data_IF_152411103954
#
_entry.id   IF_152411103954
#
_cell.length_a   1.000
_cell.length_b   1.000
_cell.length_c   1.000
_cell.angle_alpha   90.00
_cell.angle_beta   90.00
_cell.angle_gamma   90.00
#
_symmetry.space_group_name_H-M   'P 1'
#
loop_
_entity.id
_entity.type
_entity.pdbx_description
1 polymer ?
#
# COMPACT_ATOMS: atom_id res chain seq x y z
N UNK A 1 2.51 30.11 28.17
CA UNK A 1 1.70 29.46 27.87
C UNK A 1 1.92 27.87 27.27
N UNK A 2 1.33 26.92 28.37
CA UNK A 2 1.84 25.69 28.61
C UNK A 2 1.91 24.55 27.30
N UNK A 3 3.21 24.44 26.98
CA UNK A 3 3.50 23.19 25.71
C UNK A 3 2.64 22.09 25.98
N UNK A 4 1.52 21.68 25.76
CA UNK A 4 1.11 20.50 25.82
C UNK A 4 1.81 19.17 24.63
N UNK A 5 2.62 18.77 25.66
CA UNK A 5 3.41 17.84 24.77
C UNK A 5 2.59 16.74 24.76
N UNK A 6 2.31 16.73 23.02
CA UNK A 6 0.80 15.59 22.63
C UNK A 6 1.40 14.24 23.41
N UNK A 7 0.34 12.98 23.88
CA UNK A 7 0.96 12.27 24.91
C UNK A 7 0.48 10.96 23.39
N UNK A 8 1.47 10.42 22.64
CA UNK A 8 0.99 9.15 21.74
C UNK A 8 0.97 7.89 22.76
N UNK A 9 -0.26 7.53 22.92
CA UNK A 9 -0.39 6.32 23.69
C UNK A 9 0.50 5.05 23.14
N UNK A 10 1.32 4.68 23.49
CA UNK A 10 2.12 3.35 23.23
C UNK A 10 0.97 1.77 23.63
N UNK A 11 0.27 1.26 22.87
CA UNK A 11 0.30 0.07 23.52
C UNK A 11 1.27 -1.43 22.95
N UNK A 12 0.99 -2.17 24.14
CA UNK A 12 1.85 -3.34 23.09
C UNK A 12 0.73 -4.52 23.19
N UNK A 13 1.48 -5.02 21.54
CA UNK A 13 0.45 -6.69 20.72
C UNK A 13 1.66 -6.84 20.72
N UNK A 14 1.11 -8.41 21.82
CA UNK A 14 2.07 -9.61 21.58
C UNK A 14 1.06 -10.39 20.22
N UNK A 15 2.16 -10.80 19.93
CA UNK A 15 1.87 -12.19 18.44
C UNK A 15 2.58 -13.32 18.71
N UNK A 16 1.69 -14.08 18.37
CA UNK A 16 2.24 -15.55 18.28
C UNK A 16 2.01 -16.04 16.67
N UNK A 17 3.69 -16.18 16.35
CA UNK A 17 3.97 -16.45 14.91
C UNK A 17 5.09 -17.24 14.98
N UNK A 18 5.16 -18.08 13.85
CA UNK A 18 6.10 -19.10 13.66
C UNK A 18 7.62 -18.99 14.07
N UNK A 19 8.79 -19.43 14.50
CA UNK A 19 9.87 -18.76 14.39
C UNK A 19 10.61 -17.97 13.49
N UNK A 20 10.80 -18.90 12.27
CA UNK A 20 10.88 -18.85 10.78
C UNK A 20 10.76 -17.58 9.99
N UNK A 21 9.09 -16.95 10.76
CA UNK A 21 8.46 -15.94 10.19
C UNK A 21 9.55 -14.51 11.46
N UNK A 22 9.78 -14.74 12.29
CA UNK A 22 10.09 -13.63 13.12
C UNK A 22 11.96 -13.85 12.52
N UNK A 23 12.43 -14.62 12.32
CA UNK A 23 13.68 -14.53 11.62
C UNK A 23 13.90 -13.32 10.58
N UNK A 24 13.13 -14.09 9.55
CA UNK A 24 13.15 -12.98 8.36
C UNK A 24 12.45 -11.94 8.69
N UNK A 25 11.55 -11.44 9.60
CA UNK A 25 11.31 -10.33 9.70
C UNK A 25 12.36 -9.10 10.32
N UNK A 26 13.01 -9.93 11.34
CA UNK A 26 14.30 -9.16 11.91
C UNK A 26 15.25 -8.76 10.58
N UNK A 27 15.51 -9.80 9.60
CA UNK A 27 16.66 -9.83 8.48
C UNK A 27 16.20 -8.88 7.58
N UNK A 28 14.44 -9.04 7.32
CA UNK A 28 14.13 -7.33 6.56
C UNK A 28 14.19 -6.57 6.81
N UNK A 29 13.57 -6.18 8.36
CA UNK A 29 13.70 -5.15 9.01
C UNK A 29 14.98 -4.82 9.09
N UNK A 30 16.18 -5.34 9.59
CA UNK A 30 17.74 -4.66 9.48
C UNK A 30 18.30 -4.29 8.14
N UNK A 31 17.59 -4.52 7.22
CA UNK A 31 18.48 -4.52 5.56
C UNK A 31 17.01 -2.96 5.13
N UNK A 32 16.04 -2.77 5.77
CA UNK A 32 15.44 -1.52 5.60
C UNK A 32 15.82 -0.60 6.96
N UNK A 33 16.78 -0.68 7.64
CA UNK A 33 17.01 0.12 8.56
C UNK A 33 16.03 0.75 9.52
N UNK A 34 14.63 -0.39 9.49
CA UNK A 34 13.84 -0.26 10.83
C UNK A 34 13.54 -0.99 11.95
N UNK A 35 12.49 -0.58 12.63
CA UNK A 35 12.27 -1.74 13.44
C UNK A 35 11.35 -3.50 13.16
N UNK A 36 11.07 -4.05 13.85
CA UNK A 36 10.22 -4.91 13.42
C UNK A 36 8.35 -4.36 13.62
N UNK A 37 8.82 -3.48 15.35
CA UNK A 37 7.43 -3.35 15.65
C UNK A 37 7.00 -2.12 14.60
N UNK A 38 7.83 -1.05 14.33
CA UNK A 38 7.57 -0.20 13.07
C UNK A 38 6.69 -0.46 11.82
N UNK A 39 7.88 -1.40 10.97
CA UNK A 39 7.41 -2.44 9.90
C UNK A 39 5.97 -3.21 10.10
N UNK A 40 5.58 -3.75 11.54
CA UNK A 40 4.38 -4.01 12.02
C UNK A 40 2.84 -3.13 11.86
N UNK A 41 3.66 -1.70 12.78
CA UNK A 41 2.52 -1.20 12.77
C UNK A 41 1.66 -0.22 11.33
N UNK A 42 2.85 0.24 10.35
CA UNK A 42 2.99 0.47 9.17
C UNK A 42 2.03 -0.02 8.67
N UNK A 43 2.17 -2.15 8.38
CA UNK A 43 1.16 -2.73 8.21
C UNK A 43 -0.29 -2.99 8.53
N UNK A 44 -0.18 -2.72 9.87
CA UNK A 44 -1.53 -3.08 10.36
C UNK A 44 -2.07 -1.45 10.08
N UNK A 45 -1.32 -0.48 10.46
CA UNK A 45 -2.25 0.69 9.64
C UNK A 45 -2.74 0.64 8.25
N UNK A 46 -1.85 0.32 7.37
CA UNK A 46 -2.32 0.21 5.98
C UNK A 46 -3.71 -0.69 5.37
N UNK A 47 -3.57 -1.96 6.27
CA UNK A 47 -5.25 -2.49 6.22
C UNK A 47 -5.83 -2.18 7.04
N UNK A 48 -5.77 -1.74 8.33
CA UNK A 48 -6.85 -1.50 9.09
C UNK A 48 -7.23 0.03 8.41
N UNK A 49 -6.65 0.97 7.23
CA UNK A 49 -7.31 2.26 7.19
C UNK A 49 -8.47 1.59 6.22
N UNK A 50 -9.33 2.68 6.56
CA UNK A 50 -10.70 2.18 5.70
C UNK A 50 -10.20 2.70 4.28
N UNK A 51 -11.01 2.15 3.30
CA UNK A 51 -10.92 2.29 2.04
C UNK A 51 -11.49 3.89 1.68
N UNK A 52 -10.43 4.92 1.26
CA UNK A 52 -10.79 6.30 1.60
C UNK A 52 -12.06 6.25 0.46
N UNK A 53 -13.41 6.16 1.35
CA UNK A 53 -14.44 6.68 0.47
C UNK A 53 -14.37 7.61 -0.69
N UNK A 54 -13.94 8.12 -1.16
CA UNK A 54 -13.34 8.62 -2.49
C UNK A 54 -11.30 8.59 -2.42
N UNK A 55 -11.23 8.00 -3.16
CA UNK A 55 -9.52 7.57 -3.37
C UNK A 55 -9.57 9.23 -4.37
N UNK A 56 -8.93 10.30 -4.06
CA UNK A 56 -8.78 11.23 -5.39
C UNK A 56 -8.18 10.63 -6.43
N UNK A 57 -8.28 10.67 -7.29
CA UNK A 57 -8.12 9.57 -8.73
C UNK A 57 -6.58 10.15 -8.75
N UNK A 58 -5.77 9.29 -8.61
CA UNK A 58 -4.12 9.77 -8.71
C UNK A 58 -3.82 10.72 -9.81
N UNK A 59 -3.39 11.64 -9.37
CA UNK A 59 -2.94 12.88 -10.88
C UNK A 59 -3.41 12.34 -12.18
N UNK A 60 -2.56 11.62 -12.07
CA UNK A 60 -2.22 11.02 -13.50
C UNK A 60 -3.31 10.06 -14.12
N UNK A 61 -4.15 9.58 -12.99
CA UNK A 61 -5.43 8.67 -13.30
C UNK A 61 -6.40 9.49 -13.98
N UNK A 62 -6.55 10.67 -13.45
CA UNK A 62 -7.36 12.03 -13.35
C UNK A 62 -7.41 12.42 -15.15
N UNK A 63 -5.90 12.43 -15.64
CA UNK A 63 -5.13 12.74 -16.57
C UNK A 63 -5.75 12.10 -17.78
N UNK A 64 -5.81 10.59 -17.65
CA UNK A 64 -6.14 9.78 -18.34
C UNK A 64 -7.46 9.46 -18.54
N UNK A 65 -8.47 10.00 -17.84
CA UNK A 65 -10.02 9.64 -17.81
C UNK A 65 -10.66 10.19 -18.89
N UNK A 66 -11.25 9.40 -19.92
CA UNK A 66 -11.81 9.78 -21.30
C UNK A 66 -11.01 9.90 -21.87
N UNK A 67 -9.74 9.56 -22.11
CA UNK A 67 -8.52 9.69 -23.06
C UNK A 67 -9.42 8.51 -24.66
N UNK A 68 -9.83 7.37 -23.80
CA UNK A 68 -10.23 6.09 -24.80
C UNK A 68 -11.89 5.93 -24.62
N UNK A 69 -12.42 7.66 -24.91
CA UNK A 69 -13.51 7.42 -25.05
C UNK A 69 -14.21 7.54 -26.41
N UNK A 70 -13.58 7.20 -27.67
CA UNK A 70 -13.98 6.61 -28.68
C UNK A 70 -13.14 5.38 -29.33
N UNK A 71 -12.20 4.90 -27.95
CA UNK A 71 -11.60 3.61 -28.55
C UNK A 71 -12.45 2.43 -28.64
N UNK A 72 -12.46 1.65 -29.74
CA UNK A 72 -13.21 0.20 -29.88
C UNK A 72 -12.22 -0.70 -28.98
N UNK A 73 -13.17 -1.71 -28.30
CA UNK A 73 -12.28 -2.80 -27.47
C UNK A 73 -11.67 -3.85 -28.38
N UNK A 74 -12.84 -4.13 -29.39
CA UNK A 74 -12.69 -5.02 -30.53
C UNK A 74 -11.39 -4.70 -31.66
N UNK A 75 -11.12 -3.05 -31.55
CA UNK A 75 -9.67 -2.92 -32.62
C UNK A 75 -8.80 -2.85 -31.77
N UNK A 76 -8.85 -2.80 -30.45
CA UNK A 76 -7.32 -3.14 -29.95
C UNK A 76 -7.19 -4.61 -29.55
N UNK A 77 -8.80 -5.70 -29.43
CA UNK A 77 -8.48 -6.96 -29.37
C UNK A 77 -7.47 -7.76 -30.75
N UNK A 78 -8.23 -7.14 -31.96
CA UNK A 78 -7.66 -7.28 -33.33
C UNK A 78 -6.19 -6.78 -32.98
N UNK A 79 -5.98 -5.66 -32.37
CA UNK A 79 -4.15 -5.02 -32.79
C UNK A 79 -3.24 -6.43 -31.94
N UNK A 80 -4.11 -6.87 -30.74
CA UNK A 80 -3.32 -7.99 -29.78
C UNK A 80 -3.29 -8.98 -30.48
N UNK A 81 -3.98 -9.83 -31.44
CA UNK A 81 -3.80 -10.75 -31.81
C UNK A 81 -3.18 -10.54 -33.30
N UNK A 82 -2.49 -9.62 -33.54
CA UNK A 82 -1.70 -9.31 -34.77
C UNK A 82 -0.40 -8.91 -34.34
N UNK A 83 -0.22 -8.09 -32.85
CA UNK A 83 1.10 -8.27 -32.72
C UNK A 83 1.41 -9.15 -31.68
N UNK A 84 0.85 -10.51 -31.15
CA UNK A 84 1.58 -11.60 -30.20
C UNK A 84 1.60 -12.81 -31.65
N UNK A 85 0.34 -12.79 -32.57
CA UNK A 85 0.95 -13.80 -34.13
C UNK A 85 2.52 -13.29 -34.45
#
# INVERSE_FOLDING_TARGET
MILLIWYVPMAKLTLSVVDRVVSRAKRYAKQQGVSVSQMVEAYLDAVAEPAPATSPDAPILRALRGSLKKASVEAYKRHLESKYQ
#
